data_IF_867859962388
#
_entry.id   IF_867859962388
#
_cell.length_a   1.000
_cell.length_b   1.000
_cell.length_c   1.000
_cell.angle_alpha   90.00
_cell.angle_beta   90.00
_cell.angle_gamma   90.00
#
_symmetry.space_group_name_H-M   'P 1'
#
loop_
_entity.id
_entity.type
_entity.pdbx_description
1 polymer ?
#
# COMPACT_ATOMS: atom_id res chain seq x y z
N UNK A 1 13.20 1.91 7.56
CA UNK A 1 11.50 0.68 7.39
C UNK A 1 11.36 0.95 5.92
N UNK A 2 10.63 -0.03 5.26
CA UNK A 2 9.99 -0.05 3.90
C UNK A 2 8.97 0.56 4.35
N UNK A 3 8.64 1.46 3.40
CA UNK A 3 7.13 2.41 3.32
C UNK A 3 6.08 1.20 2.72
N UNK A 4 4.92 1.26 3.22
CA UNK A 4 3.72 0.31 2.66
C UNK A 4 3.55 1.44 1.85
N UNK A 5 3.28 0.65 0.41
CA UNK A 5 2.77 0.50 -1.21
C UNK A 5 1.40 1.36 -0.66
N UNK A 6 0.84 1.64 0.09
CA UNK A 6 -0.67 1.82 0.93
C UNK A 6 -1.35 2.89 0.03
N UNK A 7 -2.54 2.46 -0.87
CA UNK A 7 -3.52 3.76 -1.35
C UNK A 7 -3.47 4.89 -0.16
N UNK A 8 -3.70 5.68 -0.68
CA UNK A 8 -3.59 6.81 0.37
C UNK A 8 -5.40 7.49 0.18
N UNK A 9 -5.98 7.60 1.47
CA UNK A 9 -7.33 8.18 1.11
C UNK A 9 -7.56 9.17 1.82
N UNK A 10 -8.24 9.68 1.31
CA UNK A 10 -8.91 11.22 1.41
C UNK A 10 -10.64 11.21 2.64
N UNK A 11 -10.10 11.26 3.74
CA UNK A 11 -11.32 10.93 4.60
C UNK A 11 -11.58 12.41 5.14
N UNK A 12 -12.74 12.07 5.64
CA UNK A 12 -13.72 13.03 6.42
C UNK A 12 -13.39 12.88 7.64
N UNK A 13 -12.92 14.20 8.70
CA UNK A 13 -12.91 14.15 9.90
C UNK A 13 -12.96 15.06 10.55
N UNK A 14 -13.19 14.63 11.99
CA UNK A 14 -14.11 15.78 13.30
C UNK A 14 -13.08 15.50 13.94
N UNK A 15 -13.10 16.47 15.63
CA UNK A 15 -12.02 16.54 16.29
C UNK A 15 -13.02 15.14 17.44
N UNK A 16 -12.26 14.71 17.82
CA UNK A 16 -12.22 13.37 18.86
C UNK A 16 -13.42 13.27 19.51
N UNK A 17 -13.98 14.46 20.27
CA UNK A 17 -14.79 15.46 20.97
C UNK A 17 -16.05 15.91 20.55
N UNK A 18 -16.04 16.00 19.40
CA UNK A 18 -17.09 16.25 18.65
C UNK A 18 -18.65 15.30 17.72
N UNK A 19 -19.58 16.13 18.39
CA UNK A 19 -20.85 15.51 18.09
C UNK A 19 -21.24 14.87 17.51
N UNK A 20 -20.33 15.32 15.94
CA UNK A 20 -20.58 14.82 14.58
C UNK A 20 -20.18 13.39 14.25
N UNK A 21 -21.18 12.20 13.83
CA UNK A 21 -20.40 11.15 13.79
C UNK A 21 -20.40 10.60 12.67
N UNK A 22 -20.76 11.04 11.51
CA UNK A 22 -21.61 10.53 10.29
C UNK A 22 -21.94 12.04 9.54
N UNK A 23 -21.68 11.84 8.26
CA UNK A 23 -21.81 12.67 7.36
C UNK A 23 -23.05 13.74 7.57
N UNK A 24 -24.12 13.03 7.44
CA UNK A 24 -25.24 13.79 7.56
C UNK A 24 -25.44 14.48 8.82
N UNK A 25 -24.89 14.18 9.61
CA UNK A 25 -25.01 14.88 11.16
C UNK A 25 -24.09 16.95 10.56
N UNK A 26 -23.31 17.42 9.70
CA UNK A 26 -23.06 18.07 9.32
C UNK A 26 -23.85 19.03 8.61
N UNK A 27 -25.15 18.60 8.03
CA UNK A 27 -25.98 19.50 7.64
C UNK A 27 -26.00 20.94 8.33
N UNK A 28 -26.12 21.90 7.21
CA UNK A 28 -25.58 23.54 7.68
C UNK A 28 -24.09 23.69 8.08
N UNK A 29 -23.09 23.03 8.29
CA UNK A 29 -21.40 22.67 8.58
C UNK A 29 -20.74 23.38 7.46
N UNK A 30 -19.52 24.01 8.05
CA UNK A 30 -18.20 24.20 7.56
C UNK A 30 -17.53 23.08 7.32
N UNK A 31 -16.68 22.60 6.44
CA UNK A 31 -15.91 21.57 6.04
C UNK A 31 -14.87 22.60 5.42
N UNK A 32 -13.50 22.19 5.95
CA UNK A 32 -12.37 22.55 5.44
C UNK A 32 -11.29 21.83 4.29
N UNK A 33 -11.02 21.88 3.18
CA UNK A 33 -10.13 20.97 2.54
C UNK A 33 -9.36 21.95 1.32
N UNK A 34 -8.68 20.92 0.98
CA UNK A 34 -7.54 21.45 -0.45
C UNK A 34 -8.58 20.57 -1.95
N UNK A 35 -9.52 19.95 -1.46
CA UNK A 35 -10.24 19.07 -2.23
C UNK A 35 -11.81 19.38 -2.64
N UNK A 36 -11.88 21.09 -2.52
CA UNK A 36 -12.93 21.44 -2.69
C UNK A 36 -13.95 20.78 -4.02
N UNK A 37 -13.36 20.71 -5.07
CA UNK A 37 -14.53 20.11 -5.91
C UNK A 37 -15.03 18.93 -5.72
N UNK A 38 -14.27 17.94 -5.32
CA UNK A 38 -14.78 16.27 -5.08
C UNK A 38 -15.61 16.32 -3.70
N UNK A 39 -15.00 16.95 -2.60
CA UNK A 39 -15.94 17.43 -1.15
C UNK A 39 -17.14 18.02 -1.45
N UNK A 40 -17.41 19.22 -2.41
CA UNK A 40 -18.97 19.47 -2.93
C UNK A 40 -19.64 18.00 -3.38
N UNK A 41 -19.11 17.54 -4.13
CA UNK A 41 -19.72 16.52 -4.96
C UNK A 41 -20.27 15.52 -4.19
N UNK A 42 -19.65 15.35 -3.27
CA UNK A 42 -19.27 14.08 -2.48
C UNK A 42 -20.69 14.14 -1.45
N UNK A 43 -20.89 15.14 -1.06
CA UNK A 43 -21.89 15.77 -0.16
C UNK A 43 -23.53 16.27 -1.05
N UNK A 44 -23.11 16.28 -2.10
CA UNK A 44 -24.05 16.83 -3.13
C UNK A 44 -24.75 15.63 -3.27
N UNK A 45 -24.25 14.31 -3.65
CA UNK A 45 -24.19 13.02 -3.36
C UNK A 45 -25.32 12.26 -2.59
N UNK A 46 -24.62 12.69 -1.41
CA UNK A 46 -25.63 12.67 -0.34
C UNK A 46 -27.09 13.04 -0.04
N UNK A 47 -27.38 14.45 -0.47
CA UNK A 47 -27.81 15.36 0.05
C UNK A 47 -28.05 16.44 0.99
N UNK A 48 -26.46 16.18 1.29
CA UNK A 48 -26.38 17.08 2.79
C UNK A 48 -25.97 18.51 2.46
N UNK A 49 -26.84 19.43 2.98
CA UNK A 49 -25.80 20.73 2.66
C UNK A 49 -25.37 21.04 3.48
N UNK A 50 -23.66 21.47 3.30
CA UNK A 50 -23.02 22.34 3.81
C UNK A 50 -21.96 23.52 3.27
N UNK A 51 -21.09 24.29 3.40
CA UNK A 51 -20.36 24.92 3.38
C UNK A 51 -19.16 24.73 2.64
N UNK A 52 -18.83 24.30 2.01
CA UNK A 52 -16.95 23.90 1.50
C UNK A 52 -16.34 24.96 1.39
N UNK A 53 -14.79 25.11 2.17
CA UNK A 53 -14.21 26.12 2.11
C UNK A 53 -12.51 25.59 2.00
N UNK A 54 -12.15 26.40 1.55
CA UNK A 54 -10.64 26.20 0.69
C UNK A 54 -9.97 26.28 1.68
N UNK A 55 -8.99 25.41 1.76
CA UNK A 55 -7.74 25.19 3.23
C UNK A 55 -6.50 24.38 2.25
N UNK A 56 -5.55 25.29 2.51
CA UNK A 56 -4.40 24.73 2.41
C UNK A 56 -3.44 24.90 3.36
N UNK A 57 -2.54 23.05 3.27
CA UNK A 57 -1.50 23.19 4.45
C UNK A 57 -2.04 22.97 5.71
N UNK A 58 -1.65 22.25 6.95
CA UNK A 58 -1.91 21.84 7.85
C UNK A 58 -3.53 21.71 8.13
N UNK A 59 -4.45 21.13 7.42
CA UNK A 59 -5.37 20.98 7.14
C UNK A 59 -6.19 20.31 8.69
N UNK A 60 -5.49 19.51 9.10
CA UNK A 60 -5.63 19.23 10.62
C UNK A 60 -5.81 19.74 11.61
N UNK A 61 -4.80 20.83 11.57
CA UNK A 61 -4.92 21.86 12.46
C UNK A 61 -6.16 23.03 12.78
N UNK A 62 -6.55 23.17 11.19
CA UNK A 62 -7.55 23.77 11.24
C UNK A 62 -9.11 23.12 11.62
N UNK A 63 -9.19 21.73 12.02
CA UNK A 63 -10.04 21.04 12.70
C UNK A 63 -10.79 21.53 13.82
N UNK A 64 -10.44 22.09 14.50
CA UNK A 64 -10.76 23.30 15.55
C UNK A 64 -11.48 24.02 15.33
N UNK A 65 -11.11 24.97 14.30
CA UNK A 65 -11.95 26.09 13.47
C UNK A 65 -13.28 26.08 12.51
N UNK A 66 -13.80 24.79 12.49
CA UNK A 66 -14.68 24.57 11.83
C UNK A 66 -15.43 23.19 12.30
N UNK A 67 -16.43 22.86 11.26
CA UNK A 67 -17.36 21.50 12.12
C UNK A 67 -16.36 20.50 11.81
N UNK A 68 -15.90 20.57 10.56
CA UNK A 68 -14.78 19.04 10.04
C UNK A 68 -13.71 19.57 8.77
N UNK A 69 -13.19 18.54 8.48
CA UNK A 69 -11.82 18.73 7.70
C UNK A 69 -11.55 17.41 6.66
N UNK A 70 -11.65 17.70 5.33
CA UNK A 70 -11.11 16.11 4.46
C UNK A 70 -9.81 16.87 4.30
N UNK A 71 -8.98 15.50 4.89
CA UNK A 71 -7.23 15.51 4.42
C UNK A 71 -7.13 14.26 4.29
N UNK A 72 -5.92 14.05 3.77
CA UNK A 72 -5.16 12.40 3.11
C UNK A 72 -4.67 12.39 4.33
N UNK A 73 -4.44 10.63 4.37
CA UNK A 73 -4.03 10.23 4.94
C UNK A 73 -3.75 8.55 4.33
N UNK A 74 -2.93 7.75 4.89
CA UNK A 74 -2.19 6.28 4.51
C UNK A 74 -3.05 5.70 5.81
N UNK A 75 -2.48 6.12 6.78
CA UNK A 75 -3.04 5.00 7.92
C UNK A 75 -3.82 5.63 9.11
N UNK A 76 -4.27 7.23 8.78
CA UNK A 76 -4.83 8.01 10.13
C UNK A 76 -3.68 8.41 11.60
N UNK A 77 -2.86 8.09 10.83
CA UNK A 77 -1.57 8.07 12.90
C UNK A 77 -1.59 9.27 13.01
N UNK A 78 -1.25 10.54 12.02
CA UNK A 78 -1.01 11.97 12.19
C UNK A 78 -2.51 12.83 12.95
N UNK A 79 -3.60 12.12 12.04
CA UNK A 79 -5.28 12.57 12.58
C UNK A 79 -5.06 12.53 13.97
N UNK A 80 -5.23 11.00 14.17
CA UNK A 80 -5.33 10.39 15.56
C UNK A 80 -4.25 11.25 16.57
N UNK A 81 -3.04 11.38 16.30
CA UNK A 81 -1.92 12.27 16.89
C UNK A 81 -2.61 14.00 16.79
N UNK A 82 -3.28 14.30 16.27
CA UNK A 82 -4.10 15.37 16.48
C UNK A 82 -5.43 15.70 17.16
N UNK A 83 -5.95 14.46 17.78
CA UNK A 83 -7.24 14.31 18.63
C UNK A 83 -8.32 14.44 17.60
N UNK A 84 -8.06 13.71 16.18
CA UNK A 84 -8.90 13.73 15.20
C UNK A 84 -9.43 12.16 14.92
N UNK A 85 -10.93 11.88 14.89
CA UNK A 85 -11.56 10.73 14.12
C UNK A 85 -11.69 11.40 13.11
N UNK A 86 -12.14 9.93 12.13
CA UNK A 86 -12.55 9.80 10.55
C UNK A 86 -13.73 9.25 11.14
N UNK A 87 -14.48 9.74 9.99
CA UNK A 87 -16.01 9.35 10.20
C UNK A 87 -16.81 8.83 8.58
N UNK A 88 -15.95 9.48 7.67
CA UNK A 88 -15.53 8.61 6.62
C UNK A 88 -14.89 8.84 5.71
N UNK A 89 -15.14 7.88 4.34
CA UNK A 89 -13.77 7.45 3.65
C UNK A 89 -14.68 8.49 2.40
N UNK A 90 -13.99 9.85 1.57
CA UNK A 90 -14.48 10.28 0.55
C UNK A 90 -13.98 9.78 -1.00
N UNK A 91 -12.68 9.61 -1.02
CA UNK A 91 -11.78 8.46 -1.93
C UNK A 91 -10.57 8.07 -1.31
N UNK A 92 -10.22 6.92 -2.15
CA UNK A 92 -9.24 6.11 -2.05
C UNK A 92 -8.15 6.57 -3.53
N UNK A 93 -6.97 6.95 -3.39
CA UNK A 93 -6.27 7.66 -4.83
C UNK A 93 -4.79 6.41 -4.27
N UNK A 94 -4.56 6.42 -5.72
CA UNK A 94 -3.08 5.43 -5.70
C UNK A 94 -2.49 6.33 -7.16
N UNK A 95 -0.92 6.96 -7.08
CA UNK A 95 -0.13 7.03 -8.19
C UNK A 95 -0.63 6.62 -9.11
N UNK A 96 -0.51 7.17 -10.29
CA UNK A 96 -1.05 6.78 -11.81
C UNK A 96 0.39 7.03 -12.43
N UNK A 97 0.87 6.48 -13.45
CA UNK A 97 1.52 6.93 -14.86
C UNK A 97 0.89 7.40 -15.69
N UNK A 98 0.85 8.26 -16.05
CA UNK A 98 0.03 9.07 -17.08
C UNK A 98 0.55 9.69 -18.37
N UNK A 99 0.41 9.59 -19.33
CA UNK A 99 0.77 10.33 -20.57
C UNK A 99 -0.31 10.78 -21.08
N UNK A 100 -0.21 12.17 -22.25
CA UNK A 100 -0.65 13.14 -22.88
C UNK A 100 -1.34 11.97 -24.32
N UNK A 101 -2.19 12.21 -24.65
CA UNK A 101 -2.52 10.89 -25.95
C UNK A 101 -1.84 11.41 -27.34
N UNK A 102 -1.21 12.53 -27.49
CA UNK A 102 -0.27 13.01 -28.71
C UNK A 102 0.75 12.52 -28.87
N UNK A 103 1.49 11.79 -27.13
CA UNK A 103 2.40 11.59 -26.97
C UNK A 103 2.61 10.06 -27.16
N UNK A 104 1.11 9.53 -26.65
CA UNK A 104 1.09 8.11 -26.70
C UNK A 104 0.43 7.90 -28.49
N UNK A 105 0.24 8.89 -29.17
CA UNK A 105 0.55 8.21 -30.75
C UNK A 105 1.83 7.97 -31.16
N UNK A 106 2.56 8.90 -30.88
CA UNK A 106 3.64 8.51 -31.15
C UNK A 106 4.54 7.14 -30.54
N UNK A 107 4.96 6.36 -31.93
CA UNK A 107 5.48 4.99 -31.52
C UNK A 107 6.73 5.33 -30.65
N UNK A 108 7.56 5.91 -30.99
CA UNK A 108 9.01 6.56 -30.04
C UNK A 108 9.26 6.64 -28.86
N UNK A 109 7.91 7.37 -28.44
CA UNK A 109 7.53 7.68 -26.85
C UNK A 109 6.18 6.78 -26.52
N UNK A 110 6.01 6.12 -26.92
CA UNK A 110 4.91 4.74 -26.47
C UNK A 110 5.89 4.14 -25.59
N UNK A 111 7.14 3.82 -26.52
CA UNK A 111 7.89 2.25 -26.59
C UNK A 111 8.75 3.06 -25.14
N UNK A 112 9.47 4.40 -25.02
CA UNK A 112 10.09 4.56 -24.03
C UNK A 112 8.84 4.85 -22.65
N UNK A 113 7.74 5.15 -22.70
CA UNK A 113 6.85 5.13 -21.81
C UNK A 113 6.46 3.95 -21.18
N UNK A 114 5.84 3.27 -21.81
CA UNK A 114 6.23 1.50 -21.73
C UNK A 114 7.09 0.89 -20.93
N UNK A 115 8.05 1.27 -21.15
CA UNK A 115 9.97 0.66 -20.92
C UNK A 115 9.64 1.30 -19.29
N UNK A 116 9.66 2.11 -18.84
CA UNK A 116 9.32 2.88 -18.28
C UNK A 116 8.42 2.95 -16.86
N UNK A 117 6.86 2.53 -17.31
CA UNK A 117 6.21 1.75 -17.09
C UNK A 117 6.15 0.25 -16.51
N UNK A 118 7.00 -0.73 -17.08
CA UNK A 118 7.47 -1.66 -17.04
C UNK A 118 8.69 -1.91 -15.96
N UNK A 119 9.48 -1.08 -16.01
CA UNK A 119 10.53 -0.60 -15.03
C UNK A 119 10.04 -0.45 -13.57
N UNK A 120 9.08 0.40 -13.43
CA UNK A 120 8.13 0.86 -11.95
C UNK A 120 7.25 -0.28 -11.63
N UNK A 121 6.74 -1.37 -12.12
CA UNK A 121 5.95 -2.07 -11.94
C UNK A 121 7.27 -3.38 -11.27
N UNK A 122 8.34 -3.39 -12.24
CA UNK A 122 9.17 -4.24 -11.50
C UNK A 122 9.53 -4.24 -10.47
N UNK A 123 10.20 -2.81 -10.24
CA UNK A 123 10.52 -2.24 -9.08
C UNK A 123 9.46 -2.77 -7.92
N UNK A 124 8.53 -1.87 -8.01
CA UNK A 124 7.47 -2.35 -6.94
C UNK A 124 6.80 -3.71 -6.84
N UNK A 125 6.85 -4.73 -7.69
CA UNK A 125 7.18 -6.29 -7.30
C UNK A 125 8.31 -6.33 -6.91
N UNK A 126 9.14 -6.11 -6.81
CA UNK A 126 10.27 -6.72 -6.06
C UNK A 126 10.04 -5.75 -5.00
N UNK A 127 9.87 -4.98 -4.46
CA UNK A 127 9.72 -4.41 -3.27
C UNK A 127 8.97 -5.05 -1.83
N UNK A 128 7.94 -5.80 -2.49
CA UNK A 128 7.77 -7.01 -1.26
C UNK A 128 7.77 -8.49 -1.15
N UNK A 129 9.15 -8.75 -1.78
CA UNK A 129 9.63 -9.69 -2.51
C UNK A 129 10.88 -10.12 -1.53
N UNK A 130 11.40 -11.30 -1.31
CA UNK A 130 12.44 -11.71 -0.37
C UNK A 130 13.67 -12.72 -1.20
N UNK A 131 14.75 -13.23 -1.49
CA UNK A 131 15.08 -14.05 -1.99
C UNK A 131 15.44 -14.80 -0.49
N UNK A 132 15.01 -16.00 -0.39
CA UNK A 132 15.31 -17.28 0.62
C UNK A 132 16.03 -17.69 -0.26
N UNK A 133 17.40 -17.90 0.88
CA UNK A 133 18.78 -19.10 0.34
C UNK A 133 18.90 -20.14 1.28
N UNK A 134 18.79 -21.53 0.80
CA UNK A 134 19.29 -22.30 2.26
C UNK A 134 20.36 -23.53 1.41
N UNK A 135 20.68 -24.66 2.70
CA UNK A 135 21.17 -25.80 2.50
C UNK A 135 19.91 -26.85 2.72
N UNK A 136 20.19 -27.96 2.03
CA UNK A 136 19.36 -28.96 2.59
C UNK A 136 19.73 -30.22 2.33
N UNK A 137 19.95 -31.16 3.09
CA UNK A 137 20.72 -32.19 2.29
C UNK A 137 19.09 -33.51 1.58
N UNK A 138 19.97 -33.95 0.60
CA UNK A 138 19.15 -33.96 -0.71
C UNK A 138 17.74 -35.60 -0.26
N UNK A 139 18.17 -35.85 0.97
CA UNK A 139 16.90 -37.04 1.97
C UNK A 139 16.04 -35.79 1.54
N UNK A 140 16.02 -35.04 2.37
CA UNK A 140 14.84 -34.05 2.84
C UNK A 140 14.40 -33.08 1.92
N UNK A 141 15.48 -33.05 0.78
CA UNK A 141 14.65 -32.17 -0.68
C UNK A 141 13.40 -31.88 -1.10
N UNK A 142 12.90 -33.16 -0.43
CA UNK A 142 11.26 -32.93 -1.17
C UNK A 142 10.25 -32.80 -0.12
N UNK A 143 10.82 -32.82 0.91
CA UNK A 143 9.64 -32.24 2.54
C UNK A 143 10.53 -30.95 2.25
N UNK A 144 11.21 -30.08 1.74
CA UNK A 144 11.63 -28.47 2.59
C UNK A 144 10.74 -28.15 0.70
N UNK A 145 10.31 -28.92 -0.58
CA UNK A 145 10.15 -28.50 -1.85
C UNK A 145 8.55 -28.18 -1.30
N UNK A 146 7.99 -29.72 -0.78
CA UNK A 146 6.46 -29.11 -0.55
C UNK A 146 5.84 -28.13 0.27
N UNK A 147 7.01 -27.36 1.07
CA UNK A 147 6.58 -26.13 1.91
C UNK A 147 6.81 -24.85 1.56
N UNK A 148 6.93 -25.01 0.08
CA UNK A 148 7.80 -23.81 -0.37
C UNK A 148 6.95 -22.89 -1.45
N UNK A 149 6.01 -22.14 -1.26
CA UNK A 149 5.60 -21.36 -2.14
C UNK A 149 6.50 -20.86 -3.53
N UNK A 150 5.88 -21.63 -4.50
CA UNK A 150 6.66 -21.35 -5.86
C UNK A 150 5.60 -20.70 -6.79
N UNK A 151 5.96 -20.00 -7.24
CA UNK A 151 5.38 -19.03 -8.20
C UNK A 151 5.65 -19.71 -9.72
N UNK A 152 6.81 -20.49 -9.71
CA UNK A 152 7.99 -21.41 -10.81
C UNK A 152 8.43 -22.49 -9.24
N UNK A 153 9.01 -23.68 -9.88
CA UNK A 153 9.82 -24.11 -9.26
C UNK A 153 11.48 -23.54 -8.84
N UNK A 154 11.43 -23.70 -7.09
CA UNK A 154 12.95 -23.16 -7.16
C UNK A 154 13.92 -23.84 -7.44
N UNK A 155 15.45 -22.57 -7.58
CA UNK A 155 16.28 -23.02 -8.34
C UNK A 155 16.66 -23.97 -7.35
N UNK A 156 17.40 -25.13 -7.88
CA UNK A 156 18.51 -26.33 -6.83
C UNK A 156 19.39 -26.08 -7.70
N UNK A 157 20.46 -26.37 -6.47
CA UNK A 157 22.11 -26.38 -7.13
C UNK A 157 23.13 -27.21 -6.19
N UNK A 158 23.69 -28.21 -6.69
CA UNK A 158 24.62 -29.12 -6.64
C UNK A 158 25.91 -28.23 -5.38
N UNK A 159 25.86 -29.00 -4.28
CA UNK A 159 27.11 -28.52 -3.36
C UNK A 159 28.49 -28.90 -3.70
N UNK A 160 29.58 -28.61 -2.78
CA UNK A 160 30.78 -29.33 -3.25
C UNK A 160 31.17 -30.59 -2.28
N UNK A 161 29.78 -30.69 -1.28
CA UNK A 161 29.26 -31.98 -0.63
C UNK A 161 28.06 -32.58 -1.19
N UNK A 162 28.53 -33.96 -2.12
CA UNK A 162 27.14 -34.70 -3.21
C UNK A 162 25.72 -34.92 -2.47
N UNK A 163 25.81 -34.65 -1.06
CA UNK A 163 24.80 -35.50 0.26
C UNK A 163 23.48 -33.72 -0.13
N UNK A 164 24.46 -32.71 -0.16
CA UNK A 164 23.93 -31.61 -0.09
C UNK A 164 23.34 -30.85 -1.24
N UNK A 165 22.37 -29.85 -1.21
CA UNK A 165 21.83 -29.12 -2.46
C UNK A 165 21.49 -27.72 -1.80
N UNK A 166 21.79 -26.59 -2.70
CA UNK A 166 21.65 -25.22 -2.12
C UNK A 166 20.04 -25.15 -2.58
N UNK A 167 19.45 -24.47 -2.29
CA UNK A 167 17.90 -23.90 -2.81
C UNK A 167 17.40 -22.49 -2.83
N UNK A 168 17.34 -22.16 -3.72
CA UNK A 168 16.98 -20.57 -3.95
C UNK A 168 15.18 -20.50 -4.34
N UNK A 169 14.98 -19.58 -3.58
CA UNK A 169 13.46 -19.27 -3.87
C UNK A 169 13.03 -17.81 -3.49
N UNK A 170 12.38 -17.12 -4.44
CA UNK A 170 11.86 -15.85 -4.30
C UNK A 170 10.42 -15.55 -3.98
N UNK A 171 10.26 -14.93 -2.63
CA UNK A 171 8.73 -15.43 -2.04
C UNK A 171 8.54 -13.79 -1.40
N UNK A 172 7.22 -13.89 -1.29
CA UNK A 172 6.69 -12.32 -0.18
C UNK A 172 6.85 -12.34 0.83
N UNK A 173 7.47 -11.35 1.17
CA UNK A 173 8.26 -10.90 2.51
C UNK A 173 7.28 -11.27 3.94
N UNK A 174 5.74 -11.02 3.42
CA UNK A 174 4.90 -11.17 4.94
C UNK A 174 5.15 -12.77 5.21
N UNK A 175 5.31 -14.28 4.25
CA UNK A 175 5.38 -15.07 4.37
C UNK A 175 6.88 -15.58 5.28
N UNK A 176 7.41 -14.87 4.79
CA UNK A 176 9.65 -15.43 5.33
C UNK A 176 8.90 -16.01 7.25
N UNK A 177 9.01 -14.79 8.01
CA UNK A 177 8.45 -15.39 9.44
C UNK A 177 7.94 -16.45 9.99
N UNK A 178 6.69 -17.12 9.11
CA UNK A 178 5.96 -18.45 9.29
C UNK A 178 6.85 -19.88 8.64
N UNK A 179 7.64 -19.33 7.40
CA UNK A 179 7.51 -20.49 6.78
C UNK A 179 8.89 -20.75 7.17
N UNK A 180 10.25 -20.01 8.21
CA UNK A 180 11.18 -20.32 8.35
C UNK A 180 11.17 -21.25 9.36
N UNK A 181 10.53 -21.13 10.42
CA UNK A 181 10.76 -22.20 11.12
C UNK A 181 10.33 -23.92 10.65
N UNK A 182 9.59 -23.72 10.27
CA UNK A 182 9.18 -24.93 9.21
C UNK A 182 9.86 -25.32 8.19
N UNK A 183 10.55 -24.75 7.72
CA UNK A 183 11.48 -25.03 6.77
C UNK A 183 12.67 -25.29 7.57
N UNK A 184 13.40 -25.20 8.98
CA UNK A 184 13.90 -25.32 9.89
C UNK A 184 13.77 -27.14 10.22
N UNK A 185 12.33 -26.98 10.21
CA UNK A 185 12.00 -28.24 10.89
C UNK A 185 12.38 -29.82 10.11
N UNK A 186 12.23 -28.80 8.45
CA UNK A 186 12.19 -30.48 7.66
C UNK A 186 13.86 -30.54 7.10
N UNK A 187 14.74 -29.92 8.15
CA UNK A 187 15.79 -30.10 7.39
C UNK A 187 16.88 -28.94 7.34
N UNK A 188 15.79 -27.70 6.85
CA UNK A 188 17.16 -26.82 5.98
C UNK A 188 18.36 -26.34 7.29
N UNK A 189 19.40 -25.67 6.34
CA UNK A 189 20.32 -25.07 7.27
C UNK A 189 20.92 -23.73 6.34
N UNK A 190 21.57 -22.71 7.17
CA UNK A 190 22.28 -21.76 6.29
C UNK A 190 21.40 -20.97 6.15
N UNK A 191 20.21 -20.68 6.20
CA UNK A 191 18.57 -20.04 5.76
C UNK A 191 18.95 -18.47 5.90
N UNK A 192 19.12 -17.60 5.01
CA UNK A 192 19.26 -16.69 4.34
C UNK A 192 18.50 -15.81 3.93
#
# INVERSE_FOLDING_TARGET
AKRNLQPVRWVLVVPEESKYKKPEDLTGGIVATELVKITRKYFAQKGIDVKVEFSWGATEVKARLVDAVVDVTETGASLRANGLRIIDTIMVSTPRLIANKQAWSDEWKREKIENIALLLQGAIAAYQKVGLKMNVRRSDLQAVMELLPSEKSPTVSNLADPNWVAVEVILPERIERYLVPSLKRAGATGII
#
